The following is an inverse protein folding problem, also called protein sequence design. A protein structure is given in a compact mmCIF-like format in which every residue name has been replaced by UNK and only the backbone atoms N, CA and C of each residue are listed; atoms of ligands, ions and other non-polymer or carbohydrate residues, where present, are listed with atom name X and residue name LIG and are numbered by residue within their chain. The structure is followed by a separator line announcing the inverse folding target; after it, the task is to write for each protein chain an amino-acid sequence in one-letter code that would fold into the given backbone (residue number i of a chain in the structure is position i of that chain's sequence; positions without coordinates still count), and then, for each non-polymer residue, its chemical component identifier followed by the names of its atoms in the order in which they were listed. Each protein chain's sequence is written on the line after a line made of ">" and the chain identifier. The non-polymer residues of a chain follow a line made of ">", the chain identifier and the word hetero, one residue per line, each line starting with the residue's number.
data_IF_393610113585
#
_entry.id   IF_393610113585
#
_cell.length_a   1.000
_cell.length_b   1.000
_cell.length_c   1.000
_cell.angle_alpha   90.00
_cell.angle_beta   90.00
_cell.angle_gamma   90.00
#
_symmetry.space_group_name_H-M   'P 1'
#
loop_
_entity.id
_entity.type
_entity.pdbx_description
1 polymer ?
#
# COMPACT_ATOMS: atom_id res chain seq x y z
N UNK A 1 -13.61 26.03 8.43
CA UNK A 1 -13.31 25.39 9.82
C UNK A 1 -12.86 24.27 10.31
N UNK A 2 -12.32 23.50 10.57
CA UNK A 2 -12.11 21.67 11.09
C UNK A 2 -13.24 21.74 12.20
N UNK A 3 -13.89 20.59 11.62
CA UNK A 3 -15.13 19.54 12.77
C UNK A 3 -14.81 18.52 12.81
N UNK A 4 -14.49 18.11 14.20
CA UNK A 4 -14.57 16.53 13.92
C UNK A 4 -16.34 15.89 14.61
N UNK A 5 -16.50 15.11 14.14
CA UNK A 5 -18.34 14.32 14.26
C UNK A 5 -18.13 14.10 15.18
N UNK A 6 -18.98 14.07 15.92
CA UNK A 6 -19.49 13.09 17.49
C UNK A 6 -20.19 12.13 16.95
N UNK A 7 -21.00 11.73 15.97
CA UNK A 7 -21.56 10.78 15.18
C UNK A 7 -21.54 10.48 14.29
N UNK A 8 -22.26 9.46 13.63
CA UNK A 8 -22.54 9.88 12.34
C UNK A 8 -23.84 10.40 11.70
N UNK A 9 -23.66 11.30 10.88
CA UNK A 9 -24.41 12.13 10.07
C UNK A 9 -24.69 12.58 8.45
N UNK A 10 -25.75 12.63 7.94
CA UNK A 10 -25.97 12.88 6.54
C UNK A 10 -26.21 14.49 6.28
N UNK A 11 -24.84 15.02 5.59
CA UNK A 11 -25.32 16.51 5.57
C UNK A 11 -25.50 16.66 3.87
N UNK A 12 -26.42 17.58 3.38
CA UNK A 12 -26.94 17.47 1.99
C UNK A 12 -25.47 18.18 0.79
N UNK A 13 -24.58 19.10 1.99
CA UNK A 13 -23.23 19.27 1.08
C UNK A 13 -22.09 18.22 1.54
N UNK A 14 -22.08 17.71 2.35
CA UNK A 14 -21.42 17.29 3.19
C UNK A 14 -21.38 15.63 2.66
N UNK A 15 -22.27 15.10 2.15
CA UNK A 15 -22.40 13.29 2.25
C UNK A 15 -22.50 12.74 3.08
N UNK A 16 -22.21 11.47 3.57
CA UNK A 16 -22.20 10.60 4.89
C UNK A 16 -20.84 11.20 5.78
N UNK A 17 -21.08 11.58 6.83
CA UNK A 17 -19.71 11.34 7.75
C UNK A 17 -19.57 10.46 9.07
N UNK A 18 -18.60 9.99 8.76
CA UNK A 18 -18.51 9.11 10.01
C UNK A 18 -18.34 9.88 11.65
N UNK A 19 -18.75 8.48 12.53
CA UNK A 19 -18.41 9.48 13.58
C UNK A 19 -16.62 9.75 13.78
N UNK A 20 -15.95 10.56 14.38
CA UNK A 20 -14.80 10.71 14.79
C UNK A 20 -14.18 11.46 13.66
N UNK A 21 -14.53 11.57 12.15
CA UNK A 21 -14.04 11.98 11.36
C UNK A 21 -14.27 13.34 11.12
N UNK A 22 -13.15 14.15 10.59
CA UNK A 22 -12.42 15.05 10.85
C UNK A 22 -12.51 15.76 9.58
N UNK A 23 -13.60 16.73 8.71
CA UNK A 23 -13.08 17.27 7.77
C UNK A 23 -13.15 19.26 7.83
N UNK A 24 -12.75 19.76 6.78
CA UNK A 24 -12.34 21.21 6.78
C UNK A 24 -14.09 21.70 5.70
N UNK A 25 -14.67 22.53 6.73
CA UNK A 25 -16.37 23.07 6.35
C UNK A 25 -16.38 24.09 6.40
N UNK A 26 -17.41 25.35 5.92
CA UNK A 26 -17.48 26.73 5.69
C UNK A 26 -17.95 26.86 7.32
N UNK A 27 -18.01 28.12 7.89
CA UNK A 27 -17.94 28.66 9.11
C UNK A 27 -19.41 28.47 9.40
N UNK A 28 -20.10 28.61 8.42
CA UNK A 28 -21.89 28.65 8.81
C UNK A 28 -22.40 27.28 9.25
N UNK A 29 -21.84 26.66 8.02
CA UNK A 29 -22.33 25.32 8.25
C UNK A 29 -21.39 24.06 9.85
N UNK A 30 -20.35 24.71 9.81
CA UNK A 30 -19.76 24.33 10.98
C UNK A 30 -20.37 24.74 12.34
N UNK A 31 -20.49 26.18 12.42
CA UNK A 31 -21.48 26.20 13.34
C UNK A 31 -22.62 25.98 13.96
N UNK A 32 -23.37 25.42 12.78
CA UNK A 32 -24.74 24.79 12.78
C UNK A 32 -24.20 23.60 13.20
N UNK A 33 -23.49 22.31 13.06
CA UNK A 33 -23.16 21.35 13.24
C UNK A 33 -22.66 21.08 14.57
N UNK A 34 -22.34 22.14 15.06
CA UNK A 34 -21.78 21.90 16.68
C UNK A 34 -23.00 22.59 17.29
N UNK A 35 -23.84 23.47 16.84
CA UNK A 35 -24.87 24.08 17.70
C UNK A 35 -25.97 22.59 17.84
N UNK A 36 -25.98 22.01 16.56
CA UNK A 36 -26.79 20.69 16.91
C UNK A 36 -26.13 19.36 17.26
N UNK A 37 -24.89 19.46 18.05
CA UNK A 37 -24.36 18.57 18.47
C UNK A 37 -24.05 17.58 17.80
N UNK A 38 -23.79 17.57 16.96
CA UNK A 38 -23.20 16.56 15.63
C UNK A 38 -21.92 16.80 15.34
N UNK A 39 -21.26 17.75 15.79
CA UNK A 39 -19.42 18.01 15.59
C UNK A 39 -19.30 18.97 16.61
N UNK A 40 -18.04 18.59 16.72
CA UNK A 40 -17.21 19.27 17.57
C UNK A 40 -16.10 20.63 16.72
N UNK A 41 -15.56 21.89 17.25
CA UNK A 41 -14.65 22.79 16.44
C UNK A 41 -13.47 22.30 16.86
N UNK A 42 -12.38 22.04 16.26
CA UNK A 42 -11.50 22.02 15.63
C UNK A 42 -10.24 23.32 15.56
N UNK A 43 -9.75 23.78 17.07
CA UNK A 43 -8.83 24.45 16.82
C UNK A 43 -8.02 24.39 16.07
N UNK A 44 -6.97 25.62 14.90
CA UNK A 44 -6.02 25.15 14.49
C UNK A 44 -5.33 25.63 15.40
N UNK A 45 -3.96 24.67 16.17
CA UNK A 45 -2.91 24.62 16.50
C UNK A 45 -1.69 24.53 15.31
N UNK A 46 -0.37 25.31 15.70
CA UNK A 46 1.03 25.74 15.00
C UNK A 46 1.48 23.94 15.06
N UNK A 47 1.62 23.53 14.02
CA UNK A 47 2.62 22.28 13.95
C UNK A 47 3.36 22.78 15.17
N UNK A 48 3.11 21.46 15.66
CA UNK A 48 3.55 20.51 16.56
C UNK A 48 2.98 18.73 16.40
N UNK A 49 4.06 18.09 16.80
CA UNK A 49 3.86 16.57 16.46
C UNK A 49 2.84 16.38 17.50
N UNK A 50 2.39 15.17 16.80
CA UNK A 50 1.34 13.99 17.78
C UNK A 50 0.34 14.46 18.22
N UNK A 51 -0.79 13.35 17.94
CA UNK A 51 -1.90 12.57 18.60
C UNK A 51 -3.29 12.89 18.34
N UNK A 52 -3.30 12.14 17.18
CA UNK A 52 -4.45 11.49 17.25
C UNK A 52 -4.57 10.21 17.63
N UNK A 53 -5.32 10.26 19.06
CA UNK A 53 -5.73 8.83 19.55
C UNK A 53 -7.63 8.29 18.94
N UNK A 54 -6.99 7.88 17.48
CA UNK A 54 -8.26 6.89 17.52
C UNK A 54 -8.89 5.87 17.95
N UNK A 55 -9.69 5.11 17.91
CA UNK A 55 -9.90 3.34 18.25
C UNK A 55 -9.11 2.81 17.52
N UNK A 56 -8.25 1.92 18.27
CA UNK A 56 -7.06 1.71 17.85
C UNK A 56 -7.71 0.24 16.28
N UNK A 57 -7.97 0.94 15.45
CA UNK A 57 -7.60 0.24 14.04
C UNK A 57 -6.09 0.18 13.63
N UNK A 58 -5.94 -1.46 13.70
CA UNK A 58 -4.39 -1.87 13.40
C UNK A 58 -4.03 -1.23 12.33
N UNK A 59 -2.54 -0.39 12.69
CA UNK A 59 -1.98 -0.04 11.17
C UNK A 59 -2.12 -0.75 10.47
N UNK A 60 -2.37 -0.35 9.11
CA UNK A 60 -2.46 -1.73 7.90
C UNK A 60 -0.33 -2.15 7.57
N UNK A 61 -0.21 -2.96 7.28
CA UNK A 61 0.92 -4.03 7.21
C UNK A 61 1.67 -2.27 6.69
N UNK A 62 2.95 -2.18 6.65
CA UNK A 62 4.01 -1.31 6.01
C UNK A 62 3.98 -1.74 4.80
N UNK A 63 3.34 -1.40 3.55
CA UNK A 63 3.63 -1.61 2.22
C UNK A 63 4.98 -1.61 1.97
N UNK A 64 5.70 -2.75 1.02
CA UNK A 64 6.20 -2.83 0.17
C UNK A 64 7.26 -1.11 -0.59
N UNK A 65 7.48 -0.79 -0.02
CA UNK A 65 8.35 0.58 -1.21
C UNK A 65 10.13 0.42 -1.54
N UNK A 66 9.24 0.10 -2.88
CA UNK A 66 11.50 -0.12 -3.26
C UNK A 66 11.89 1.02 -3.19
N UNK A 67 13.24 0.32 -2.11
CA UNK A 67 14.18 1.66 -1.83
C UNK A 67 15.74 1.95 -2.46
N UNK A 68 15.97 2.97 -2.47
CA UNK A 68 17.23 3.52 -3.45
C UNK A 68 18.35 2.04 -3.48
N UNK A 69 18.19 1.65 -2.11
CA UNK A 69 19.12 0.40 -2.13
C UNK A 69 18.89 -0.85 -2.58
N UNK A 70 17.68 -1.17 -2.70
CA UNK A 70 16.59 -2.08 -3.76
C UNK A 70 17.09 -1.68 -5.11
N UNK A 71 16.77 -0.94 -5.10
CA UNK A 71 16.83 -0.51 -6.99
C UNK A 71 18.34 -0.43 -7.22
N UNK A 72 19.33 -0.02 -6.80
CA UNK A 72 20.52 -0.96 -6.95
C UNK A 72 20.86 -2.10 -7.03
N UNK A 73 20.51 -2.96 -6.12
CA UNK A 73 20.43 -4.71 -6.18
C UNK A 73 20.25 -5.35 -6.89
N UNK A 74 18.58 -4.14 -7.52
CA UNK A 74 17.81 -4.86 -9.45
C UNK A 74 18.79 -4.46 -10.10
N UNK A 75 19.73 -3.08 -10.15
CA UNK A 75 20.22 -2.75 -11.14
C UNK A 75 21.67 -3.26 -11.63
N UNK A 76 22.30 -3.88 -10.42
CA UNK A 76 23.59 -4.94 -10.28
C UNK A 76 22.62 -5.93 -10.41
N UNK A 77 21.74 -6.86 -10.52
CA UNK A 77 21.08 -8.08 -10.88
C UNK A 77 21.30 -7.91 -12.63
N UNK A 78 20.80 -6.96 -12.97
CA UNK A 78 20.75 -6.55 -14.57
C UNK A 78 21.39 -6.57 -15.29
N UNK A 79 22.89 -5.95 -14.53
CA UNK A 79 23.93 -5.51 -15.30
C UNK A 79 23.93 -4.31 -15.68
N UNK A 80 23.23 -3.24 -15.25
CA UNK A 80 22.86 -1.91 -15.50
C UNK A 80 23.50 -0.84 -14.92
N UNK A 81 24.42 -0.02 -15.90
CA UNK A 81 25.30 0.87 -15.11
C UNK A 81 24.39 2.36 -15.38
N UNK A 82 24.76 3.24 -14.67
CA UNK A 82 23.79 4.49 -14.34
C UNK A 82 21.95 4.28 -14.26
N UNK A 83 21.55 5.47 -14.39
CA UNK A 83 20.48 6.13 -13.95
C UNK A 83 19.42 6.12 -15.18
N UNK A 84 19.83 6.16 -16.53
CA UNK A 84 18.62 6.12 -17.57
C UNK A 84 17.63 5.40 -17.57
N UNK A 85 17.85 4.67 -17.18
CA UNK A 85 16.82 3.41 -17.26
C UNK A 85 16.65 3.02 -15.69
N UNK A 86 15.99 3.77 -15.08
CA UNK A 86 15.79 3.92 -13.47
C UNK A 86 14.26 3.81 -13.57
N UNK A 87 13.72 4.61 -14.24
CA UNK A 87 11.98 4.83 -14.43
C UNK A 87 11.80 3.51 -15.13
N UNK A 88 12.11 2.78 -16.31
CA UNK A 88 11.89 1.27 -16.30
C UNK A 88 11.85 0.34 -15.49
N UNK A 89 13.21 0.50 -15.08
CA UNK A 89 13.46 -0.72 -13.63
C UNK A 89 12.31 -0.84 -12.46
N UNK A 90 11.92 0.55 -12.40
CA UNK A 90 10.98 1.00 -11.52
C UNK A 90 10.01 0.71 -11.64
N UNK A 91 9.67 0.68 -12.86
CA UNK A 91 8.09 0.09 -13.43
C UNK A 91 8.20 -1.21 -13.67
N UNK A 92 8.99 -2.18 -13.59
CA UNK A 92 8.95 -3.36 -13.78
C UNK A 92 8.98 -3.90 -12.04
N UNK A 93 9.35 -3.61 -11.23
CA UNK A 93 9.77 -3.47 -9.62
C UNK A 93 8.30 -3.52 -9.23
N UNK A 94 7.54 -2.49 -9.68
CA UNK A 94 6.23 -2.12 -9.25
C UNK A 94 5.19 -3.27 -9.49
N UNK A 95 5.59 -4.05 -10.96
CA UNK A 95 4.90 -4.90 -11.53
C UNK A 95 4.58 -6.50 -11.28
N UNK A 96 6.46 -6.50 -10.38
CA UNK A 96 6.65 -7.82 -9.97
C UNK A 96 6.13 -8.03 -8.62
N UNK A 97 6.12 -6.49 -7.90
CA UNK A 97 4.91 -6.80 -6.46
C UNK A 97 3.58 -7.02 -6.80
N UNK A 98 2.73 -6.29 -7.47
CA UNK A 98 1.76 -6.57 -8.50
C UNK A 98 1.39 -8.31 -8.50
N UNK A 99 2.50 -8.60 -8.87
CA UNK A 99 2.33 -9.98 -9.64
C UNK A 99 2.19 -10.77 -8.49
N UNK A 100 3.20 -10.75 -7.08
CA UNK A 100 3.29 -11.35 -6.26
C UNK A 100 2.05 -11.40 -5.60
N UNK A 101 1.73 -10.37 -5.09
CA UNK A 101 0.38 -10.28 -4.63
C UNK A 101 -1.12 -10.59 -4.66
N UNK A 102 -0.59 -10.88 -6.35
CA UNK A 102 -1.76 -11.59 -7.13
C UNK A 102 -1.32 -13.07 -6.66
N UNK A 103 -0.53 -13.46 -7.12
CA UNK A 103 -0.23 -15.17 -7.08
C UNK A 103 -0.22 -15.49 -5.88
N UNK A 104 0.11 -14.53 -4.57
CA UNK A 104 -0.11 -15.10 -2.84
C UNK A 104 -1.60 -14.93 -2.72
N UNK A 105 -2.25 -14.60 -2.97
CA UNK A 105 -3.78 -13.64 -2.64
C UNK A 105 -3.83 -13.21 -1.19
N UNK A 106 -2.58 -12.07 -1.65
CA UNK A 106 -2.59 -11.26 -0.15
C UNK A 106 -1.73 -9.78 -0.47
N UNK A 107 -1.70 -8.94 0.43
CA UNK A 107 -0.88 -7.85 0.15
C UNK A 107 0.50 -8.14 0.47
N UNK A 108 1.45 -7.24 -0.17
CA UNK A 108 3.28 -7.46 0.09
C UNK A 108 3.76 -6.66 1.64
N UNK A 109 3.95 -6.61 2.37
CA UNK A 109 3.99 -6.15 3.34
C UNK A 109 5.46 -6.51 3.97
N UNK A 110 6.41 -5.66 4.77
CA UNK A 110 7.80 -5.77 5.69
C UNK A 110 7.53 -6.27 6.57
N UNK A 111 5.82 -5.93 7.41
CA UNK A 111 5.65 -6.39 8.43
C UNK A 111 4.04 -6.06 8.48
N UNK A 112 3.62 -7.68 9.11
CA UNK A 112 2.29 -8.18 9.48
C UNK A 112 1.70 -7.30 10.17
N UNK A 113 0.27 -6.91 9.91
CA UNK A 113 -0.37 -6.50 10.66
C UNK A 113 -1.13 -7.14 11.99
N UNK A 114 -0.89 -6.41 13.13
CA UNK A 114 -1.09 -7.72 14.46
C UNK A 114 -2.42 -7.82 14.22
N UNK A 115 -2.55 -9.62 14.32
CA UNK A 115 -4.10 -9.52 14.96
C UNK A 115 -5.12 -9.41 16.02
N UNK A 116 -5.96 -8.22 15.61
CA UNK A 116 -6.93 -7.56 16.43
C UNK A 116 -8.26 -8.65 16.58
N UNK A 117 -8.30 -8.21 18.20
CA UNK A 117 -10.04 -9.72 18.25
C UNK A 117 -10.86 -8.61 17.78
N UNK A 118 -11.87 -10.06 16.97
CA UNK A 118 -13.53 -9.40 16.35
C UNK A 118 -13.07 -8.95 15.50
N UNK A 119 -11.80 -9.02 14.54
CA UNK A 119 -11.82 -8.03 13.37
C UNK A 119 -10.95 -9.12 12.62
N UNK A 120 -11.61 -9.53 11.22
CA UNK A 120 -10.78 -10.17 9.72
C UNK A 120 -9.46 -9.28 9.58
N UNK A 121 -8.45 -10.20 9.49
CA UNK A 121 -7.25 -10.13 9.44
C UNK A 121 -7.07 -9.88 8.03
N UNK A 122 -6.33 -8.74 7.27
CA UNK A 122 -6.19 -8.77 5.88
C UNK A 122 -5.11 -9.86 5.55
N UNK A 123 -5.09 -10.12 4.27
CA UNK A 123 -4.55 -11.08 3.38
C UNK A 123 -3.57 -10.26 3.23
N UNK A 124 -2.28 -10.97 4.07
CA UNK A 124 -1.12 -10.61 3.94
C UNK A 124 -0.04 -11.51 3.52
N UNK A 125 1.42 -11.23 2.99
CA UNK A 125 2.33 -11.46 2.74
C UNK A 125 3.28 -11.04 2.87
N UNK A 126 4.32 -11.39 4.06
CA UNK A 126 5.66 -11.00 4.69
C UNK A 126 6.79 -11.19 3.30
N UNK A 127 7.21 -9.76 3.30
CA UNK A 127 8.12 -9.71 2.59
C UNK A 127 9.82 -10.80 2.62
N UNK A 128 10.03 -11.69 2.59
CA UNK A 128 11.13 -12.08 2.65
C UNK A 128 12.59 -12.88 1.33
N UNK A 129 13.52 -12.84 1.85
CA UNK A 129 14.64 -13.13 1.11
C UNK A 129 14.23 -13.99 -0.24
N UNK A 130 13.17 -15.06 -0.18
CA UNK A 130 12.88 -15.80 -1.13
C UNK A 130 11.82 -15.43 -2.08
N UNK A 131 11.15 -14.29 -2.03
CA UNK A 131 9.99 -13.14 -2.56
C UNK A 131 10.90 -12.28 -3.04
N UNK A 132 12.26 -12.31 -2.40
CA UNK A 132 13.04 -11.20 -2.96
C UNK A 132 13.22 -11.37 -4.58
N UNK A 133 14.19 -12.96 -4.05
CA UNK A 133 14.82 -13.79 -5.30
C UNK A 133 13.64 -13.82 -6.09
N UNK A 134 12.56 -14.34 -6.12
CA UNK A 134 11.26 -14.31 -6.82
C UNK A 134 11.20 -13.09 -8.05
N UNK A 135 11.25 -11.63 -7.61
CA UNK A 135 10.92 -10.58 -7.68
C UNK A 135 12.01 -10.28 -8.93
N UNK A 136 13.49 -10.56 -8.44
CA UNK A 136 14.65 -10.92 -9.62
C UNK A 136 14.36 -11.30 -10.36
N UNK A 137 14.09 -12.87 -10.55
CA UNK A 137 14.19 -13.17 -11.61
C UNK A 137 12.84 -12.69 -12.42
N UNK A 138 11.51 -12.36 -12.23
CA UNK A 138 10.61 -11.86 -13.26
C UNK A 138 10.95 -10.22 -13.44
N UNK A 139 11.47 -9.65 -12.74
CA UNK A 139 12.40 -8.06 -13.71
C UNK A 139 13.48 -8.49 -14.14
N UNK A 140 14.56 -9.48 -13.99
CA UNK A 140 15.40 -9.82 -15.00
C UNK A 140 14.97 -10.19 -16.45
N UNK A 141 13.60 -11.13 -16.04
CA UNK A 141 12.89 -11.63 -17.29
C UNK A 141 12.24 -10.82 -17.89
N UNK A 142 11.35 -9.50 -17.76
CA UNK A 142 10.93 -8.75 -18.72
C UNK A 142 11.56 -7.45 -19.07
N UNK A 143 12.70 -7.25 -18.18
CA UNK A 143 13.75 -6.46 -18.47
C UNK A 143 14.40 -6.73 -19.85
N UNK A 144 14.84 -8.92 -19.69
CA UNK A 144 15.75 -9.05 -21.43
C UNK A 144 14.07 -9.04 -22.26
N UNK A 145 13.17 -9.51 -21.96
CA UNK A 145 12.21 -9.45 -22.76
C UNK A 145 10.70 -8.26 -22.79
N UNK A 146 11.44 -7.54 -24.04
CA UNK A 146 10.40 -6.11 -23.48
C UNK A 146 8.96 -6.23 -24.51
N UNK A 147 9.47 -7.64 -25.42
CA UNK A 147 8.25 -7.50 -26.57
C UNK A 147 7.47 -8.78 -26.06
N UNK A 148 6.21 -8.64 -26.63
CA UNK A 148 5.10 -10.12 -26.29
C UNK A 148 5.51 -10.77 -27.36
N UNK A 149 6.31 -10.66 -28.47
CA UNK A 149 6.41 -11.76 -29.72
C UNK A 149 7.67 -11.76 -29.74
N UNK A 150 8.75 -12.17 -29.07
CA UNK A 150 10.15 -13.00 -29.32
C UNK A 150 9.57 -14.48 -30.35
N UNK A 151 10.71 -14.84 -30.84
CA UNK A 151 10.82 -16.22 -31.55
C UNK A 151 10.78 -17.20 -30.70
N UNK A 152 11.00 -16.94 -29.53
CA UNK A 152 10.98 -18.21 -28.14
C UNK A 152 9.63 -17.17 -27.14
N UNK A 153 8.60 -17.55 -27.07
CA UNK A 153 7.55 -17.35 -26.07
C UNK A 153 8.11 -18.07 -24.39
N UNK A 154 8.55 -17.13 -24.55
CA UNK A 154 9.02 -17.02 -22.40
C UNK A 154 8.17 -16.98 -21.57
N UNK A 155 7.67 -18.43 -21.04
CA UNK A 155 6.82 -18.18 -19.62
C UNK A 155 7.56 -17.41 -18.81
N UNK A 156 6.85 -17.47 -17.84
CA UNK A 156 7.10 -17.04 -16.14
C UNK A 156 8.33 -17.95 -16.52
N UNK A 157 9.78 -17.40 -15.88
CA UNK A 157 10.68 -17.90 -15.84
C UNK A 157 10.35 -18.90 -14.47
N UNK A 158 11.40 -20.23 -14.55
CA UNK A 158 11.13 -21.69 -14.16
C UNK A 158 11.34 -21.22 -12.78
N UNK A 159 11.03 -21.88 -11.80
CA UNK A 159 11.15 -21.24 -10.21
C UNK A 159 10.72 -20.15 -9.71
N UNK A 160 10.24 -18.99 -10.27
CA UNK A 160 9.37 -18.07 -9.55
C UNK A 160 8.30 -18.49 -9.37
N UNK A 161 7.08 -19.09 -8.99
CA UNK A 161 6.32 -19.70 -8.29
C UNK A 161 6.35 -20.82 -8.08
N UNK A 162 8.04 -21.62 -8.01
CA UNK A 162 8.24 -22.69 -6.89
C UNK A 162 8.30 -21.87 -5.73
N UNK A 163 9.12 -20.97 -5.61
CA UNK A 163 9.55 -19.81 -4.48
C UNK A 163 8.09 -19.17 -4.17
N UNK A 164 7.12 -18.61 -5.02
CA UNK A 164 5.95 -18.18 -4.62
C UNK A 164 5.08 -19.07 -3.63
N UNK A 165 4.97 -20.78 -4.10
CA UNK A 165 4.09 -21.41 -3.55
C UNK A 165 3.74 -21.11 -2.20
N UNK A 166 5.00 -21.21 -1.51
CA UNK A 166 4.96 -21.83 -0.12
C UNK A 166 3.87 -20.37 0.52
N UNK A 167 4.09 -19.24 -0.03
CA UNK A 167 3.26 -18.07 0.36
C UNK A 167 1.54 -17.83 -0.18
N UNK A 168 1.50 -18.78 -0.68
CA UNK A 168 0.05 -18.88 -1.21
C UNK A 168 -0.38 -19.45 -0.10
N UNK A 169 -1.85 -18.59 -0.13
CA UNK A 169 -2.69 -19.45 0.57
C UNK A 169 -3.88 -20.14 -0.23
N UNK A 170 -4.30 -21.30 -0.13
CA UNK A 170 -4.95 -22.22 -0.61
C UNK A 170 -6.40 -21.83 -0.02
N UNK A 171 -7.18 -21.54 -0.96
CA UNK A 171 -8.52 -21.56 -0.35
C UNK A 171 -9.26 -23.08 -0.54
#
# INVERSE_FOLDING_TARGET
>A
MKIKALRMFSHYHLGTVSQGEIREVHKEIGEVLVKLHLAEAVEPEKATDSGSAEPAKAKPGVKVEISEEQLAQIKAHLKVDGDDEDTLIAAYASASVDYVERFCDGALVETLTPPVEGETQPREVIFTSGIWAAMLLLIGHWYANREAAAQNLSEVPLGVEALLIRHRRWN
#
